data_IF_684642717058
#
_entry.id   IF_684642717058
#
_cell.length_a   1.000
_cell.length_b   1.000
_cell.length_c   1.000
_cell.angle_alpha   90.00
_cell.angle_beta   90.00
_cell.angle_gamma   90.00
#
_symmetry.space_group_name_H-M   'P 1'
#
loop_
_entity.id
_entity.type
_entity.pdbx_description
1 polymer ?
#
# COMPACT_ATOMS: atom_id res chain seq x y z
N UNK A 1 18.85 -12.21 -2.17
CA UNK A 1 18.09 -10.63 -2.72
C UNK A 1 16.90 -9.83 -2.59
N UNK A 2 15.65 -10.55 -3.10
CA UNK A 2 13.97 -10.25 -3.20
C UNK A 2 13.83 -9.84 -1.95
N UNK A 3 14.54 -10.88 -1.05
CA UNK A 3 13.29 -11.04 0.61
C UNK A 3 13.91 -9.77 1.80
N UNK A 4 15.40 -9.02 0.65
CA UNK A 4 15.90 -7.67 1.67
C UNK A 4 15.28 -6.59 1.17
N UNK A 5 14.97 -6.37 -0.04
CA UNK A 5 13.75 -5.54 -0.78
C UNK A 5 13.07 -5.81 -0.18
N UNK A 6 11.95 -7.17 -0.30
CA UNK A 6 11.12 -6.70 0.84
C UNK A 6 10.70 -6.11 2.29
N UNK A 7 11.95 -6.55 3.27
CA UNK A 7 11.86 -6.21 4.02
C UNK A 7 12.00 -4.61 4.24
N UNK A 8 13.03 -4.40 3.35
CA UNK A 8 12.83 -2.77 3.32
C UNK A 8 11.95 -1.73 3.03
N UNK A 9 11.25 -2.45 1.93
CA UNK A 9 9.76 -1.99 1.59
C UNK A 9 8.61 -2.02 3.12
N UNK A 10 8.50 -3.13 3.24
CA UNK A 10 8.18 -3.77 4.95
C UNK A 10 8.49 -2.47 5.82
N UNK A 11 9.64 -1.97 6.11
CA UNK A 11 10.32 -1.13 7.21
C UNK A 11 9.69 0.42 6.80
N UNK A 12 9.81 0.71 5.45
CA UNK A 12 9.03 2.22 5.29
C UNK A 12 7.70 2.37 5.26
N UNK A 13 6.51 1.02 5.01
CA UNK A 13 4.98 0.97 5.28
C UNK A 13 5.08 1.18 6.63
N UNK A 14 5.70 0.16 7.34
CA UNK A 14 5.56 0.55 8.88
C UNK A 14 6.00 2.00 9.68
N UNK A 15 7.18 2.17 8.86
CA UNK A 15 8.30 3.41 9.45
C UNK A 15 6.68 4.78 9.49
N UNK A 16 5.95 4.93 8.33
CA UNK A 16 6.04 5.96 8.02
C UNK A 16 5.06 6.62 8.91
N UNK A 17 4.03 5.90 9.49
CA UNK A 17 3.34 6.63 10.41
C UNK A 17 3.95 7.24 11.52
N UNK A 18 4.87 6.89 12.05
CA UNK A 18 6.03 7.27 13.28
C UNK A 18 6.06 8.62 12.86
N UNK A 19 6.66 9.12 11.47
CA UNK A 19 7.27 10.39 11.06
C UNK A 19 5.86 11.40 11.51
N UNK A 20 4.33 11.06 10.88
CA UNK A 20 3.08 11.70 11.54
C UNK A 20 2.81 11.77 13.01
N UNK A 21 2.90 11.27 14.07
CA UNK A 21 2.44 11.21 15.28
C UNK A 21 3.25 10.41 15.94
N UNK A 22 4.24 10.51 16.67
CA UNK A 22 5.00 9.11 17.44
C UNK A 22 3.96 9.07 18.63
N UNK A 23 3.23 7.92 18.59
CA UNK A 23 2.53 7.80 19.95
C UNK A 23 2.36 5.89 20.25
N UNK A 24 2.13 6.08 22.01
CA UNK A 24 2.25 4.69 22.18
C UNK A 24 1.31 4.10 21.57
N UNK A 25 -0.05 4.31 21.30
CA UNK A 25 -0.60 3.47 20.57
C UNK A 25 -0.60 3.57 18.88
N UNK A 26 0.02 4.39 18.22
CA UNK A 26 0.89 4.06 16.78
C UNK A 26 2.14 2.90 16.65
N UNK A 27 3.13 2.97 17.91
CA UNK A 27 3.83 2.08 18.37
C UNK A 27 3.24 0.57 18.15
N UNK A 28 2.42 0.49 18.90
CA UNK A 28 1.38 -0.82 19.07
C UNK A 28 0.56 -1.35 18.24
N UNK A 29 0.00 -0.38 17.54
CA UNK A 29 -0.51 -0.76 16.46
C UNK A 29 0.88 -1.21 15.08
N UNK A 30 1.65 -0.23 15.19
CA UNK A 30 2.58 -0.97 14.22
C UNK A 30 3.30 -2.40 14.55
N UNK A 31 3.43 -2.59 15.70
CA UNK A 31 4.16 -3.31 15.53
C UNK A 31 3.66 -5.06 15.25
N UNK A 32 2.16 -4.82 15.54
CA UNK A 32 1.24 -5.81 14.61
C UNK A 32 1.31 -5.87 13.43
N UNK A 33 1.47 -4.62 12.77
CA UNK A 33 1.81 -4.56 11.46
C UNK A 33 3.12 -5.28 10.70
N UNK A 34 3.98 -4.59 12.00
CA UNK A 34 5.19 -5.14 11.35
C UNK A 34 5.68 -6.71 11.73
N UNK A 35 5.02 -7.36 12.62
CA UNK A 35 4.89 -8.91 12.58
C UNK A 35 4.47 -9.68 11.61
N UNK A 36 3.03 -9.30 11.36
CA UNK A 36 2.47 -9.90 10.17
C UNK A 36 3.38 -9.68 8.97
N UNK A 37 3.58 -8.49 8.43
CA UNK A 37 4.73 -8.16 7.22
C UNK A 37 6.17 -9.40 7.36
N UNK A 38 6.75 -8.61 8.14
CA UNK A 38 7.70 -9.88 8.37
C UNK A 38 7.35 -11.79 8.34
N UNK A 39 6.35 -11.85 8.97
CA UNK A 39 5.93 -13.32 9.29
C UNK A 39 5.80 -14.08 7.54
N UNK A 40 4.88 -12.74 7.08
CA UNK A 40 4.46 -12.96 5.49
C UNK A 40 5.59 -12.82 4.90
N UNK A 41 6.93 -12.71 4.63
CA UNK A 41 8.08 -12.02 3.96
C UNK A 41 8.70 -13.43 4.20
N UNK A 42 9.06 -13.62 5.78
CA UNK A 42 9.63 -15.26 5.97
C UNK A 42 9.23 -16.04 4.93
N UNK A 43 8.26 -16.69 5.64
CA UNK A 43 6.98 -17.42 5.14
C UNK A 43 6.86 -17.45 3.44
N UNK A 44 7.08 -15.81 2.62
CA UNK A 44 6.78 -15.70 1.28
C UNK A 44 5.53 -15.60 1.09
N UNK A 45 4.41 -15.55 2.09
CA UNK A 45 3.30 -15.96 2.32
C UNK A 45 2.31 -14.18 1.70
N UNK A 46 1.40 -13.94 0.51
CA UNK A 46 1.02 -12.78 0.29
C UNK A 46 0.09 -12.25 0.85
N UNK A 47 -0.31 -13.53 1.40
CA UNK A 47 -1.77 -13.25 2.63
C UNK A 47 -1.69 -12.81 3.59
N UNK A 48 -0.51 -13.12 3.94
CA UNK A 48 -0.04 -12.85 5.39
C UNK A 48 0.44 -11.08 5.61
N UNK A 49 1.53 -10.87 4.51
CA UNK A 49 1.41 -9.30 3.99
C UNK A 49 0.64 -8.36 3.53
N UNK A 50 -0.16 -8.80 3.14
CA UNK A 50 -1.41 -8.10 2.34
C UNK A 50 -1.95 -7.87 3.65
N UNK A 51 -2.36 -8.90 4.92
CA UNK A 51 -3.05 -8.52 6.12
C UNK A 51 -2.35 -7.12 7.16
N UNK A 52 -0.47 -7.58 7.32
CA UNK A 52 0.04 -6.22 7.65
C UNK A 52 0.07 -5.07 7.37
N UNK A 53 -0.25 -5.24 5.84
CA UNK A 53 -0.33 -3.84 4.68
C UNK A 53 -1.78 -2.80 5.26
N UNK A 54 -2.62 -3.80 5.53
CA UNK A 54 -3.95 -3.40 5.87
C UNK A 54 -3.84 -2.78 7.24
N UNK A 55 -3.33 -3.75 8.39
CA UNK A 55 -2.97 -2.96 9.62
C UNK A 55 -2.21 -1.86 9.57
N UNK A 56 -1.27 -1.38 8.89
CA UNK A 56 -0.27 -0.32 8.64
C UNK A 56 -1.18 0.71 7.87
N UNK A 57 -2.01 0.21 7.18
CA UNK A 57 -3.09 1.75 6.39
C UNK A 57 -4.02 1.54 7.72
N UNK A 58 -4.36 1.07 8.43
CA UNK A 58 -5.49 1.24 9.55
C UNK A 58 -4.38 2.49 10.76
N UNK A 59 -3.03 1.73 10.60
CA UNK A 59 -2.20 2.65 11.73
C UNK A 59 -2.05 3.99 11.12
N UNK A 60 -2.07 3.98 9.75
CA UNK A 60 -1.50 5.53 9.06
C UNK A 60 -2.76 6.40 9.18
N UNK A 61 -3.83 5.48 9.26
CA UNK A 61 -5.45 5.88 9.46
C UNK A 61 -5.37 7.30 10.66
N UNK A 62 -4.91 5.84 11.63
CA UNK A 62 -4.79 6.35 12.94
C UNK A 62 -4.07 7.62 13.40
N UNK A 63 -3.22 7.25 12.55
CA UNK A 63 -2.00 8.85 12.86
C UNK A 63 -2.38 10.43 12.65
N UNK A 64 -2.95 9.84 11.39
CA UNK A 64 -3.96 11.37 10.41
C UNK A 64 -4.61 12.03 11.41
N UNK A 65 -5.93 10.71 12.54
CA UNK A 65 -6.79 10.89 12.88
C UNK A 65 -6.17 11.81 14.26
N UNK A 66 -4.93 11.35 14.77
CA UNK A 66 -4.78 11.63 16.18
C UNK A 66 -3.60 13.33 15.98
N UNK A 67 -3.33 13.27 14.61
CA UNK A 67 -2.40 14.84 14.49
C UNK A 67 -3.21 16.04 14.28
N UNK A 68 -4.52 15.45 13.50
CA UNK A 68 -6.34 16.59 12.98
C UNK A 68 -4.90 17.35 12.16
N UNK A 69 -4.06 16.94 11.66
CA UNK A 69 -3.83 17.92 9.95
C UNK A 69 -4.36 17.83 8.92
N UNK A 70 -3.80 18.11 7.95
CA UNK A 70 -4.18 18.05 6.66
C UNK A 70 -3.19 16.84 5.89
N UNK A 71 -3.77 15.50 6.06
CA UNK A 71 -2.90 14.60 5.33
C UNK A 71 -2.31 14.94 3.97
N UNK A 72 -1.02 14.65 3.66
CA UNK A 72 -0.39 15.00 2.42
C UNK A 72 -1.26 14.01 1.65
N UNK A 73 -1.44 14.40 0.80
CA UNK A 73 -2.13 13.29 -0.71
C UNK A 73 -0.84 12.69 -1.48
N UNK A 74 0.30 13.43 -1.49
CA UNK A 74 1.69 12.69 -1.94
C UNK A 74 2.53 11.61 -1.15
N UNK A 75 2.24 11.98 0.36
CA UNK A 75 2.60 10.81 0.84
C UNK A 75 1.60 9.48 1.01
N UNK A 76 0.08 9.70 1.24
CA UNK A 76 -0.75 8.99 0.80
C UNK A 76 -0.41 7.75 -0.09
N UNK A 77 -0.18 8.63 -1.36
CA UNK A 77 -0.29 7.61 -2.94
C UNK A 77 1.25 7.16 -3.10
N UNK A 78 2.70 7.73 -2.85
CA UNK A 78 3.72 7.34 -2.47
C UNK A 78 3.09 5.61 -1.65
N UNK A 79 2.91 5.80 -0.31
CA UNK A 79 3.02 4.64 0.73
C UNK A 79 1.96 3.70 -0.67
N UNK A 80 0.90 4.11 -0.79
CA UNK A 80 -0.08 2.81 -1.67
C UNK A 80 1.24 2.58 -2.92
N UNK A 81 1.68 3.20 -3.39
CA UNK A 81 2.31 2.25 -5.11
C UNK A 81 3.71 1.68 -4.03
N UNK A 82 4.11 1.90 -2.70
CA UNK A 82 5.20 1.14 -1.83
C UNK A 82 4.45 -0.19 -1.16
N UNK A 83 3.19 -0.32 -0.69
CA UNK A 83 2.60 -1.19 -0.41
C UNK A 83 2.20 -2.27 -2.00
N UNK A 84 2.08 -2.01 -2.61
CA UNK A 84 1.65 -2.55 -3.99
C UNK A 84 3.08 -3.49 -4.58
N UNK A 85 3.87 -2.73 -4.55
CA UNK A 85 5.29 -3.02 -5.21
C UNK A 85 5.99 -4.53 -4.12
N UNK A 86 5.51 -3.72 -2.64
CA UNK A 86 5.68 -4.70 -1.72
C UNK A 86 4.97 -6.56 -1.82
N UNK A 87 3.88 -6.45 -2.02
CA UNK A 87 2.58 -7.56 -2.26
C UNK A 87 3.61 -8.01 -3.61
N UNK A 88 4.12 -7.87 -5.12
CA UNK A 88 4.37 -8.03 -6.08
C UNK A 88 5.78 -8.13 -5.60
N UNK A 89 6.77 -7.89 -4.67
CA UNK A 89 8.35 -8.64 -4.63
C UNK A 89 7.87 -10.04 -4.00
N UNK A 90 7.24 -10.11 -3.03
CA UNK A 90 6.64 -11.08 -2.20
C UNK A 90 6.32 -12.05 -2.99
N UNK A 91 5.02 -11.64 -4.09
CA UNK A 91 4.62 -12.84 -4.47
C UNK A 91 5.65 -13.58 -5.86
N UNK A 92 6.42 -12.63 -6.31
CA UNK A 92 7.40 -13.26 -7.11
C UNK A 92 8.59 -14.37 -6.09
N UNK A 93 9.21 -13.55 -5.11
CA UNK A 93 9.49 -14.46 -4.52
C UNK A 93 9.29 -15.49 -3.86
N UNK A 94 8.02 -15.85 -4.07
CA UNK A 94 7.13 -17.31 -3.75
C UNK A 94 7.29 -17.58 -4.76
N UNK A 95 6.37 -17.51 -6.34
CA UNK A 95 6.78 -17.92 -7.32
C UNK A 95 8.24 -18.86 -7.67
N UNK A 96 9.16 -17.91 -7.78
CA UNK A 96 10.61 -18.72 -8.31
C UNK A 96 11.37 -19.19 -6.23
N UNK A 97 10.83 -19.60 -5.48
CA UNK A 97 11.47 -19.83 -4.69
C UNK A 97 12.28 -21.04 -5.13
N UNK A 98 13.87 -20.93 -4.73
CA UNK A 98 14.61 -22.82 -5.04
C UNK A 98 15.07 -22.54 -6.57
N UNK A 99 14.36 -21.49 -7.52
CA UNK A 99 14.95 -21.43 -8.81
C UNK A 99 16.22 -20.64 -8.92
N UNK A 100 17.07 -20.69 -10.22
CA UNK A 100 17.54 -19.88 -10.11
C UNK A 100 16.98 -18.82 -11.18
N UNK A 101 17.11 -17.79 -10.97
CA UNK A 101 16.24 -16.79 -11.76
C UNK A 101 17.43 -15.66 -12.25
N UNK A 102 17.51 -15.78 -13.93
CA UNK A 102 18.57 -15.26 -14.61
C UNK A 102 18.76 -13.19 -14.27
N UNK A 103 19.75 -12.72 -13.79
CA UNK A 103 19.83 -11.62 -13.76
C UNK A 103 18.74 -10.46 -14.47
N UNK A 104 18.67 -11.07 -15.88
CA UNK A 104 17.92 -9.79 -16.83
C UNK A 104 16.45 -10.39 -16.36
N UNK A 105 16.19 -11.15 -16.17
CA UNK A 105 14.25 -11.40 -15.82
C UNK A 105 14.20 -10.78 -14.41
N UNK A 106 15.02 -10.25 -13.72
CA UNK A 106 14.75 -9.38 -12.55
C UNK A 106 14.99 -8.39 -13.08
N UNK A 107 15.86 -7.78 -13.46
CA UNK A 107 15.90 -6.30 -14.03
C UNK A 107 14.56 -6.14 -14.97
N UNK A 108 13.78 -6.49 -15.49
CA UNK A 108 13.31 -6.56 -16.93
C UNK A 108 11.84 -6.87 -15.58
N UNK A 109 11.60 -7.59 -14.60
CA UNK A 109 10.65 -7.29 -13.78
C UNK A 109 10.19 -6.16 -12.87
N UNK A 110 11.92 -5.73 -12.52
CA UNK A 110 11.91 -4.59 -11.51
C UNK A 110 11.46 -3.19 -12.12
N UNK A 111 11.87 -3.41 -13.61
CA UNK A 111 11.33 -2.12 -14.66
C UNK A 111 9.73 -2.30 -14.41
N UNK A 112 9.32 -3.41 -15.18
CA UNK A 112 7.78 -3.34 -14.58
C UNK A 112 7.36 -3.00 -13.26
N UNK A 113 7.40 -2.92 -12.50
CA UNK A 113 6.83 -2.73 -10.93
C UNK A 113 7.19 -1.27 -11.06
N UNK A 114 8.39 -0.92 -11.14
CA UNK A 114 9.01 0.72 -11.54
C UNK A 114 7.55 1.33 -12.37
N UNK A 115 7.83 1.05 -13.19
CA UNK A 115 6.57 1.63 -14.53
C UNK A 115 5.53 1.97 -14.04
N UNK A 116 4.68 0.47 -13.30
CA UNK A 116 3.58 0.72 -12.98
C UNK A 116 3.25 1.53 -11.60
N UNK A 117 4.03 1.33 -10.87
CA UNK A 117 4.19 2.63 -9.20
C UNK A 117 3.98 4.09 -9.95
N UNK A 118 4.87 4.14 -10.71
CA UNK A 118 5.21 5.03 -11.87
C UNK A 118 3.55 6.13 -12.26
N UNK A 119 3.26 5.55 -12.88
CA UNK A 119 1.68 5.40 -13.37
C UNK A 119 0.41 5.19 -11.97
N UNK A 120 0.76 4.32 -11.48
CA UNK A 120 -0.17 4.69 -10.20
C UNK A 120 -0.05 5.57 -9.09
N UNK A 121 1.27 6.59 -9.11
CA UNK A 121 1.61 7.68 -8.75
C UNK A 121 0.72 8.93 -9.27
N UNK A 122 1.27 9.00 -10.64
CA UNK A 122 1.13 9.92 -11.50
C UNK A 122 -0.71 9.55 -11.45
N UNK A 123 -1.41 8.67 -11.91
CA UNK A 123 -2.79 8.53 -11.59
C UNK A 123 -3.23 9.24 -10.05
N UNK A 124 -3.01 8.65 -9.30
CA UNK A 124 -3.32 8.93 -7.71
C UNK A 124 -3.15 10.49 -7.54
N UNK A 125 -2.16 11.00 -7.41
CA UNK A 125 -2.10 12.46 -7.36
C UNK A 125 -3.05 13.06 -8.50
N UNK A 126 -3.74 12.47 -9.59
CA UNK A 126 -4.44 13.28 -10.69
C UNK A 126 -5.85 13.18 -10.35
N UNK A 127 -6.36 12.02 -8.94
CA UNK A 127 -7.30 11.49 -8.47
C UNK A 127 -7.67 12.83 -7.53
N UNK A 128 -6.42 12.63 -6.31
CA UNK A 128 -6.51 13.54 -5.42
C UNK A 128 -6.49 15.13 -5.91
N UNK A 129 -6.13 15.52 -6.46
CA UNK A 129 -5.96 17.15 -6.89
C UNK A 129 -7.73 16.67 -7.57
N UNK A 130 -7.88 16.35 -8.68
CA UNK A 130 -9.44 16.16 -8.59
C UNK A 130 -10.33 15.98 -7.37
N UNK A 131 -10.10 15.48 -6.54
CA UNK A 131 -10.91 15.24 -4.93
C UNK A 131 -10.81 17.10 -4.45
N UNK A 132 -9.60 17.41 -4.54
CA UNK A 132 -8.99 19.18 -3.91
C UNK A 132 -10.37 19.62 -4.15
N UNK A 133 -10.88 20.05 -5.74
CA UNK A 133 -11.77 20.92 -6.30
C UNK A 133 -13.05 20.72 -5.69
N UNK A 134 -13.57 19.31 -5.31
CA UNK A 134 -14.50 19.68 -4.63
C UNK A 134 -14.70 19.51 -3.17
N UNK A 135 -13.63 19.63 -2.69
CA UNK A 135 -13.61 20.18 -0.97
C UNK A 135 -13.76 21.67 -1.12
N UNK A 136 -13.76 22.12 -2.50
CA UNK A 136 -13.90 23.37 -2.14
C UNK A 136 -16.03 23.77 -2.73
N UNK A 137 -16.48 22.95 -2.91
CA UNK A 137 -17.61 22.73 -3.42
C UNK A 137 -18.79 22.24 -2.20
N UNK A 138 -18.54 21.31 -1.19
CA UNK A 138 -19.32 20.42 -0.98
C UNK A 138 -19.44 20.79 1.11
N UNK A 139 -20.16 20.40 1.62
CA UNK A 139 -19.47 20.69 3.23
C UNK A 139 -18.61 19.46 4.31
N UNK A 140 -17.69 19.83 5.04
CA UNK A 140 -16.99 19.10 5.00
C UNK A 140 -17.60 17.58 5.84
N UNK A 141 -19.20 17.71 6.57
CA UNK A 141 -20.07 16.34 6.90
C UNK A 141 -20.22 15.38 5.99
N UNK A 142 -19.65 15.71 4.20
CA UNK A 142 -19.41 14.65 3.05
C UNK A 142 -18.47 13.88 3.23
N UNK A 143 -17.63 14.39 3.33
CA UNK A 143 -16.37 13.62 3.30
C UNK A 143 -16.02 12.31 3.85
N UNK A 144 -16.46 12.16 5.03
CA UNK A 144 -16.54 10.33 5.38
C UNK A 144 -17.43 9.88 4.59
N UNK A 145 -18.47 10.15 4.32
CA UNK A 145 -19.54 9.46 3.06
C UNK A 145 -18.93 9.60 2.02
N UNK A 146 -18.16 10.30 1.11
CA UNK A 146 -17.30 10.00 -0.22
C UNK A 146 -16.34 9.47 0.03
N UNK A 147 -15.70 9.03 1.22
CA UNK A 147 -14.32 8.08 1.33
C UNK A 147 -14.78 6.94 1.53
N UNK A 148 -16.07 6.64 2.09
CA UNK A 148 -17.20 5.19 2.01
C UNK A 148 -17.15 4.43 0.32
N UNK A 149 -17.88 5.40 -0.17
CA UNK A 149 -18.27 5.30 -1.67
C UNK A 149 -17.20 5.35 -2.21
N UNK A 150 -16.10 6.20 -2.76
CA UNK A 150 -14.90 5.86 -3.22
C UNK A 150 -14.27 4.11 -2.83
N UNK A 151 -13.87 3.97 -1.39
CA UNK A 151 -13.68 2.71 -0.99
C UNK A 151 -14.58 1.37 -1.57
N UNK A 152 -16.22 1.35 -1.48
CA UNK A 152 -16.69 0.49 -2.17
C UNK A 152 -16.63 0.42 -2.97
N UNK A 153 -16.53 1.61 -4.27
CA UNK A 153 -16.40 1.20 -5.52
C UNK A 153 -14.94 0.90 -6.26
N UNK A 154 -13.83 1.72 -5.13
CA UNK A 154 -12.84 0.76 -5.39
C UNK A 154 -12.86 -0.90 -5.39
N UNK A 155 -13.48 -1.36 -4.26
CA UNK A 155 -12.86 -2.82 -3.98
C UNK A 155 -14.23 -3.68 -5.07
N UNK A 156 -15.56 -3.05 -5.54
CA UNK A 156 -16.52 -3.64 -6.74
C UNK A 156 -15.64 -3.82 -7.66
N UNK A 157 -14.35 -2.84 -8.13
CA UNK A 157 -13.43 -2.23 -9.53
C UNK A 157 -13.13 -3.67 -9.14
N UNK A 158 -12.36 -3.43 -7.82
CA UNK A 158 -11.14 -5.13 -7.87
C UNK A 158 -11.70 -5.73 -7.98
N UNK A 159 -13.09 -6.51 -7.53
CA UNK A 159 -13.33 -7.86 -7.44
C UNK A 159 -13.49 -7.90 -9.00
N UNK A 160 -14.14 -7.22 -9.78
CA UNK A 160 -14.80 -7.26 -10.95
C UNK A 160 -13.29 -7.60 -11.94
N UNK A 161 -12.12 -6.68 -11.80
CA UNK A 161 -10.52 -6.97 -12.64
C UNK A 161 -9.96 -8.31 -11.63
N UNK A 162 -10.44 -8.80 -10.79
CA UNK A 162 -10.03 -10.28 -9.98
C UNK A 162 -10.53 -11.40 -10.99
N UNK A 163 -12.29 -11.24 -10.82
CA UNK A 163 -13.03 -11.99 -11.71
C UNK A 163 -12.62 -12.40 -13.00
N UNK A 164 -12.43 -11.55 -13.73
CA UNK A 164 -12.05 -11.41 -15.28
C UNK A 164 -10.26 -12.57 -15.63
N UNK A 165 -9.91 -12.37 -14.61
CA UNK A 165 -9.03 -13.01 -15.23
C UNK A 165 -8.63 -14.04 -14.51
N UNK A 166 -9.55 -14.91 -13.21
CA UNK A 166 -10.05 -16.15 -13.47
C UNK A 166 -10.74 -17.03 -14.65
N UNK A 167 -11.71 -16.24 -15.90
CA UNK A 167 -12.17 -16.40 -16.87
C UNK A 167 -11.43 -16.90 -18.08
N UNK A 168 -9.75 -16.23 -18.14
CA UNK A 168 -9.19 -16.37 -19.31
C UNK A 168 -8.20 -17.37 -19.15
#
# INVERSE_FOLDING_TARGET
MMRHVAALLGVIVVGLPFVITPSSIIIAAGAVAALLIAAGIIRLSPSLVSAGITASLAQYTLALWLDAGPGDPLIAVVLGAVMVVLIQVVDFARRFRGAEVAPAVTRTQIRYWLRNAILGVVLGLVVAGLASGFTLALPSAAYPVLAAVGLVVTLLALTRLISRQDIE
#
